data_IF_685108169662
#
_entry.id   IF_685108169662
#
_cell.length_a   1.000
_cell.length_b   1.000
_cell.length_c   1.000
_cell.angle_alpha   90.00
_cell.angle_beta   90.00
_cell.angle_gamma   90.00
#
_symmetry.space_group_name_H-M   'P 1'
#
loop_
_entity.id
_entity.type
_entity.pdbx_description
1 polymer ?
#
# COMPACT_ATOMS: atom_id res chain seq x y z
N UNK A 1 18.62 -15.49 6.26
CA UNK A 1 18.74 -13.66 5.95
C UNK A 1 17.68 -13.49 5.06
N UNK A 2 17.12 -12.21 5.18
CA UNK A 2 15.90 -11.28 4.52
C UNK A 2 16.63 -10.64 3.27
N UNK A 3 16.07 -10.64 1.61
CA UNK A 3 16.48 -9.42 1.01
C UNK A 3 16.33 -8.81 1.49
N UNK A 4 15.65 -8.14 2.46
CA UNK A 4 15.83 -6.41 3.17
C UNK A 4 17.00 -6.48 3.69
N UNK A 5 18.14 -7.15 4.11
CA UNK A 5 19.04 -6.75 4.62
C UNK A 5 20.32 -7.13 3.83
N UNK A 6 20.09 -8.10 2.51
CA UNK A 6 20.81 -8.11 1.08
C UNK A 6 20.92 -6.41 0.41
N UNK A 7 19.68 -6.27 0.39
CA UNK A 7 19.34 -4.93 -0.45
C UNK A 7 19.91 -3.40 0.52
N UNK A 8 19.69 -3.79 1.72
CA UNK A 8 20.15 -2.66 2.48
C UNK A 8 22.42 -2.91 2.16
N UNK A 9 22.90 -3.93 1.99
CA UNK A 9 24.35 -3.47 1.95
C UNK A 9 24.59 -3.02 0.83
N UNK A 10 23.76 -3.85 -0.51
CA UNK A 10 24.00 -3.14 -1.74
C UNK A 10 24.26 -1.92 -1.96
N UNK A 11 22.52 -1.19 -0.88
CA UNK A 11 22.14 0.38 -1.21
C UNK A 11 23.30 1.09 -1.02
N UNK A 12 24.19 0.65 0.03
CA UNK A 12 25.33 1.63 0.01
C UNK A 12 26.29 1.79 -0.65
N UNK A 13 26.48 0.85 -1.80
CA UNK A 13 27.41 1.02 -2.84
C UNK A 13 26.77 1.68 -4.33
N UNK A 14 25.78 0.36 -4.66
CA UNK A 14 24.53 0.76 -5.61
C UNK A 14 23.18 1.17 -4.95
N UNK A 15 23.00 2.15 -4.90
CA UNK A 15 21.63 2.63 -4.51
C UNK A 15 20.38 2.32 -5.44
N UNK A 16 20.19 2.09 -6.74
CA UNK A 16 19.25 2.15 -7.81
C UNK A 16 19.07 0.62 -7.37
N UNK A 17 20.60 -0.53 -7.56
CA UNK A 17 19.90 -1.80 -7.70
C UNK A 17 19.49 -1.79 -6.04
N UNK A 18 19.59 -1.61 -5.20
CA UNK A 18 19.50 -1.69 -3.55
C UNK A 18 17.76 -1.10 -3.68
N UNK A 19 17.71 -0.31 -4.55
CA UNK A 19 16.27 0.67 -4.22
C UNK A 19 15.29 -0.63 -4.87
N UNK A 20 15.62 -1.50 -5.99
CA UNK A 20 14.96 -1.82 -7.06
C UNK A 20 14.76 -3.46 -6.04
N UNK A 21 15.67 -4.06 -5.75
CA UNK A 21 15.53 -5.20 -4.45
C UNK A 21 14.69 -4.55 -2.51
N UNK A 22 15.05 -3.43 -2.25
CA UNK A 22 14.33 -3.59 -1.42
C UNK A 22 13.03 -3.55 -0.96
N UNK A 23 12.02 -3.71 -1.65
CA UNK A 23 10.66 -4.36 -1.59
C UNK A 23 10.29 -5.27 -2.09
N UNK A 24 11.76 -6.25 -1.90
CA UNK A 24 11.00 -7.46 -2.74
C UNK A 24 10.65 -8.87 -1.19
N UNK A 25 10.37 -7.75 -0.21
CA UNK A 25 10.34 -8.49 1.31
C UNK A 25 8.40 -9.44 1.46
N UNK A 26 7.97 -9.12 0.32
CA UNK A 26 6.41 -9.39 0.49
C UNK A 26 6.31 -10.01 -0.27
N UNK A 27 6.93 -11.52 -0.93
CA UNK A 27 6.27 -12.69 -1.67
C UNK A 27 6.25 -12.69 -3.15
N UNK A 28 6.62 -13.44 -3.70
CA UNK A 28 6.82 -13.49 -5.42
C UNK A 28 6.20 -13.13 -6.53
N UNK A 29 6.66 -11.33 -6.27
CA UNK A 29 5.87 -10.41 -7.59
C UNK A 29 6.59 -10.89 -8.42
N UNK A 30 6.06 -11.03 -9.44
CA UNK A 30 6.61 -11.10 -11.27
C UNK A 30 7.78 -10.22 -11.57
N UNK A 31 7.84 -8.86 -10.83
CA UNK A 31 8.55 -8.34 -10.93
C UNK A 31 9.80 -8.02 -9.87
N UNK A 32 9.89 -8.76 -8.85
CA UNK A 32 10.90 -9.46 -8.13
C UNK A 32 11.63 -10.36 -8.56
N UNK A 33 10.91 -11.62 -9.79
CA UNK A 33 11.80 -12.71 -9.89
C UNK A 33 12.92 -11.82 -11.01
N UNK A 34 12.48 -10.52 -11.96
CA UNK A 34 13.39 -10.17 -13.09
C UNK A 34 14.57 -9.16 -11.77
N UNK A 35 14.88 -8.77 -10.88
CA UNK A 35 15.42 -8.01 -10.21
C UNK A 35 16.03 -9.31 -9.92
N UNK A 36 15.97 -10.01 -8.94
CA UNK A 36 16.63 -11.36 -8.24
C UNK A 36 17.17 -11.58 -9.32
N UNK A 37 17.10 -12.39 -10.50
CA UNK A 37 17.79 -12.92 -11.70
C UNK A 37 18.68 -11.91 -12.49
N UNK A 38 18.57 -10.82 -12.47
CA UNK A 38 19.56 -9.75 -12.91
C UNK A 38 20.31 -9.78 -11.43
N UNK A 39 20.56 -9.85 -10.78
CA UNK A 39 21.67 -9.98 -9.86
C UNK A 39 22.46 -11.36 -9.75
N UNK A 40 21.27 -12.38 -9.84
CA UNK A 40 22.29 -13.74 -9.85
C UNK A 40 22.98 -13.64 -11.39
N UNK A 41 22.72 -13.18 -11.86
CA UNK A 41 23.24 -13.50 -13.38
C UNK A 41 24.46 -12.42 -13.47
N UNK A 42 24.47 -11.65 -12.65
CA UNK A 42 26.50 -10.78 -12.38
C UNK A 42 27.59 -11.89 -11.82
N UNK A 43 26.74 -12.60 -11.67
CA UNK A 43 27.80 -14.08 -10.81
C UNK A 43 27.65 -14.70 -11.13
N UNK A 44 27.07 -15.16 -12.06
CA UNK A 44 26.61 -16.34 -13.22
C UNK A 44 25.70 -17.69 -12.45
N UNK A 45 25.17 -17.20 -11.59
CA UNK A 45 23.91 -17.82 -10.84
C UNK A 45 22.69 -17.94 -11.39
N UNK A 46 22.04 -19.64 -11.34
CA UNK A 46 20.50 -19.84 -12.24
C UNK A 46 19.76 -19.01 -11.18
N UNK A 47 18.60 -18.41 -11.20
CA UNK A 47 17.53 -18.03 -10.73
C UNK A 47 17.55 -18.85 -9.30
N UNK A 48 16.78 -19.94 -9.73
CA UNK A 48 16.81 -21.04 -8.65
C UNK A 48 18.01 -20.87 -7.32
N UNK A 49 18.97 -20.72 -7.58
CA UNK A 49 20.21 -20.72 -7.06
C UNK A 49 20.29 -19.09 -6.56
N UNK A 50 20.06 -17.94 -6.85
CA UNK A 50 19.71 -16.60 -6.64
C UNK A 50 18.89 -16.37 -5.55
N UNK A 51 19.20 -17.04 -4.13
CA UNK A 51 18.53 -16.65 -2.69
C UNK A 51 19.47 -15.61 -2.03
N UNK A 52 18.78 -15.44 -0.95
CA UNK A 52 19.55 -14.49 -0.14
C UNK A 52 20.52 -15.03 0.33
N UNK A 53 20.52 -15.65 0.59
CA UNK A 53 21.72 -16.35 1.82
C UNK A 53 23.15 -16.58 0.50
N UNK A 54 22.43 -16.98 -0.60
CA UNK A 54 23.78 -17.27 -1.51
C UNK A 54 24.52 -15.84 -1.67
N UNK A 55 23.92 -14.94 -2.26
CA UNK A 55 24.48 -14.03 -2.35
C UNK A 55 24.88 -12.58 -1.22
N UNK A 56 24.26 -12.81 -0.30
CA UNK A 56 24.70 -12.50 0.71
C UNK A 56 26.49 -12.69 1.39
N UNK A 57 26.48 -14.17 0.74
CA UNK A 57 27.56 -15.24 1.41
C UNK A 57 28.83 -14.78 0.28
N UNK A 58 28.27 -14.14 -1.04
CA UNK A 58 29.28 -13.99 -1.83
C UNK A 58 29.77 -12.58 -1.88
N UNK A 59 28.87 -11.68 -0.93
CA UNK A 59 29.30 -10.48 -0.79
C UNK A 59 30.53 -10.56 0.58
N UNK A 60 29.95 -11.38 1.19
CA UNK A 60 31.15 -11.46 2.46
C UNK A 60 32.38 -12.28 2.50
N UNK A 61 32.00 -12.74 1.17
CA UNK A 61 33.47 -13.95 1.32
C UNK A 61 34.17 -13.04 -0.17
N UNK A 62 33.80 -12.19 -1.07
CA UNK A 62 34.30 -11.18 -2.16
C UNK A 62 33.94 -9.76 -1.73
N UNK A 63 34.65 -8.80 -1.17
CA UNK A 63 34.29 -7.68 -1.06
C UNK A 63 34.48 -7.00 -3.01
N UNK A 64 34.67 -7.68 -3.95
CA UNK A 64 34.65 -6.85 -5.09
C UNK A 64 33.32 -7.14 -5.52
N UNK A 65 32.77 -8.08 -4.77
CA UNK A 65 31.09 -8.82 -5.42
C UNK A 65 30.33 -7.06 -5.57
N UNK A 66 30.89 -6.07 -4.18
CA UNK A 66 29.84 -5.06 -4.34
C UNK A 66 30.36 -4.08 -5.42
N UNK A 67 31.71 -4.01 -5.81
CA UNK A 67 31.99 -3.05 -6.87
C UNK A 67 31.48 -3.87 -8.68
N UNK A 68 31.27 -5.42 -8.52
CA UNK A 68 30.52 -5.25 -9.73
C UNK A 68 29.44 -4.50 -9.93
N UNK A 69 28.87 -4.84 -8.31
CA UNK A 69 27.03 -3.91 -8.62
C UNK A 69 27.22 -2.68 -8.55
N UNK A 70 28.35 -1.45 -8.14
CA UNK A 70 28.60 -0.48 -8.51
C UNK A 70 28.74 0.02 -10.28
N UNK A 71 29.28 -0.82 -10.84
CA UNK A 71 30.25 -1.05 -12.21
C UNK A 71 28.65 -1.06 -13.18
N UNK A 72 28.02 -2.40 -12.91
CA UNK A 72 26.70 -2.31 -13.55
C UNK A 72 25.63 -1.24 -13.43
N UNK A 73 25.51 -0.92 -11.78
CA UNK A 73 24.72 0.44 -11.65
C UNK A 73 25.23 1.47 -12.67
N UNK A 74 26.36 1.85 -12.96
CA UNK A 74 27.01 2.77 -13.58
C UNK A 74 27.06 2.60 -15.15
N UNK A 75 26.80 1.06 -15.44
CA UNK A 75 27.01 0.90 -17.21
C UNK A 75 25.52 1.26 -17.38
N UNK A 76 24.79 0.92 -16.80
CA UNK A 76 22.90 0.87 -16.62
C UNK A 76 21.89 1.55 -15.93
N UNK A 77 22.33 2.83 -15.87
CA UNK A 77 21.97 3.41 -15.05
C UNK A 77 20.70 3.76 -15.10
N UNK A 78 20.34 4.43 -16.83
CA UNK A 78 19.13 4.53 -17.55
C UNK A 78 18.12 3.63 -17.34
N UNK A 79 18.50 2.51 -17.75
CA UNK A 79 17.58 1.46 -18.03
C UNK A 79 17.35 1.15 -16.57
N UNK A 80 17.72 0.84 -15.42
CA UNK A 80 17.77 0.84 -14.17
C UNK A 80 16.25 2.08 -13.46
N UNK A 81 17.00 3.16 -14.06
CA UNK A 81 15.83 4.38 -13.60
C UNK A 81 14.46 3.97 -14.23
N UNK A 82 14.31 3.56 -15.22
CA UNK A 82 13.22 3.35 -16.09
C UNK A 82 12.73 2.27 -15.16
N UNK A 83 13.28 1.48 -14.92
CA UNK A 83 12.65 -0.01 -14.56
C UNK A 83 11.86 0.89 -13.16
N UNK A 84 12.45 1.71 -11.97
CA UNK A 84 12.21 2.08 -11.24
C UNK A 84 10.52 2.91 -11.58
N UNK A 85 10.46 3.55 -12.87
CA UNK A 85 9.40 3.92 -13.10
C UNK A 85 8.53 2.98 -13.44
N UNK A 86 8.75 2.00 -14.62
CA UNK A 86 7.72 0.95 -14.76
C UNK A 86 7.08 0.65 -13.77
N UNK A 87 8.12 0.13 -12.72
CA UNK A 87 7.67 -0.37 -11.14
C UNK A 87 6.29 0.18 -10.73
N UNK A 88 7.31 1.89 -10.37
CA UNK A 88 6.01 2.49 -9.91
C UNK A 88 4.61 2.88 -10.50
N UNK A 89 4.80 2.73 -12.01
CA UNK A 89 3.66 3.07 -12.95
C UNK A 89 2.71 1.65 -12.52
N UNK A 90 3.26 0.72 -12.95
CA UNK A 90 2.27 -0.82 -12.69
C UNK A 90 1.65 -0.66 -11.15
N UNK A 91 2.18 -0.24 -10.37
CA UNK A 91 2.15 0.04 -8.86
C UNK A 91 0.69 1.00 -8.68
N UNK A 92 0.45 2.17 -9.47
CA UNK A 92 -0.12 3.36 -9.96
C UNK A 92 -1.14 2.21 -10.18
N UNK A 93 -1.13 1.87 -11.42
CA UNK A 93 -2.11 1.21 -12.26
C UNK A 93 -2.90 0.14 -11.39
N UNK A 94 -2.68 -0.79 -10.60
CA UNK A 94 -2.85 -1.72 -9.97
C UNK A 94 -3.61 -0.86 -8.76
N UNK A 95 -3.70 0.01 -8.30
CA UNK A 95 -3.94 1.07 -7.29
C UNK A 95 -5.39 1.78 -7.88
N UNK A 96 -5.11 2.52 -8.73
CA UNK A 96 -6.44 2.71 -9.86
C UNK A 96 -7.14 1.56 -10.33
N UNK A 97 -7.08 0.09 -10.68
CA UNK A 97 -8.11 -0.62 -11.03
C UNK A 97 -8.85 -1.48 -9.44
N UNK A 98 -7.96 -1.33 -8.06
CA UNK A 98 -8.76 -1.45 -7.07
C UNK A 98 -9.40 -0.37 -7.26
N UNK A 99 -9.05 0.83 -7.16
CA UNK A 99 -10.15 2.46 -6.74
C UNK A 99 -11.00 2.28 -7.62
N UNK A 100 -10.99 2.08 -9.07
CA UNK A 100 -11.91 2.29 -9.84
C UNK A 100 -13.13 0.78 -9.85
N UNK A 101 -12.39 0.00 -9.24
CA UNK A 101 -13.35 -1.67 -8.78
C UNK A 101 -14.29 -1.24 -7.43
N UNK A 102 -13.82 -0.89 -6.48
CA UNK A 102 -13.99 -0.17 -5.43
C UNK A 102 -15.38 1.31 -5.72
N UNK A 103 -14.38 1.84 -6.75
CA UNK A 103 -16.23 3.13 -7.25
C UNK A 103 -16.77 2.37 -8.04
N UNK A 104 -16.79 1.66 -8.71
CA UNK A 104 -17.93 0.93 -10.08
C UNK A 104 -18.78 0.31 -8.55
N UNK A 105 -18.24 -0.89 -7.98
CA UNK A 105 -19.16 -1.74 -6.87
C UNK A 105 -20.10 -0.62 -5.92
N UNK A 106 -19.67 0.78 -5.74
CA UNK A 106 -20.46 1.96 -5.07
C UNK A 106 -21.45 2.45 -6.16
N UNK A 107 -20.92 2.66 -7.39
CA UNK A 107 -21.86 3.66 -8.45
C UNK A 107 -22.86 2.21 -8.74
N UNK A 108 -22.67 1.40 -8.93
CA UNK A 108 -23.84 0.23 -8.69
C UNK A 108 -24.75 0.39 -7.27
N UNK A 109 -24.34 0.47 -6.55
CA UNK A 109 -25.38 0.61 -5.07
C UNK A 109 -25.74 2.29 -5.46
N UNK A 110 -25.46 3.42 -5.56
CA UNK A 110 -25.72 4.28 -5.95
C UNK A 110 -27.02 4.98 -6.54
N UNK A 111 -26.69 3.97 -8.22
CA UNK A 111 -27.64 3.66 -9.41
C UNK A 111 -28.47 3.05 -8.76
N UNK A 112 -28.56 1.69 -7.63
CA UNK A 112 -29.77 1.03 -7.29
C UNK A 112 -30.82 1.97 -6.30
N UNK A 113 -29.78 2.64 -5.44
CA UNK A 113 -30.71 3.29 -4.49
C UNK A 113 -31.10 4.38 -5.57
N UNK A 114 -31.24 5.20 -6.36
CA UNK A 114 -31.54 6.26 -7.13
C UNK A 114 -32.94 5.51 -7.88
N UNK A 115 -32.68 4.00 -8.16
CA UNK A 115 -33.84 3.53 -8.65
C UNK A 115 -35.13 3.21 -7.89
N UNK A 116 -34.62 3.07 -6.57
CA UNK A 116 -36.00 2.48 -5.22
C UNK A 116 -35.84 3.85 -4.81
N UNK A 117 -35.66 4.74 -4.56
CA UNK A 117 -35.92 5.94 -4.22
C UNK A 117 -35.90 5.70 -2.33
N UNK A 118 -35.67 4.82 -1.73
CA UNK A 118 -35.66 4.80 -0.41
C UNK A 118 -33.73 4.92 0.22
N UNK A 119 -33.06 5.78 0.78
CA UNK A 119 -32.14 6.38 1.57
C UNK A 119 -31.85 4.82 2.36
N UNK A 120 -30.62 4.14 2.23
CA UNK A 120 -30.70 3.04 2.75
C UNK A 120 -30.59 3.63 4.57
N UNK A 121 -31.62 3.49 5.12
CA UNK A 121 -31.16 3.88 7.02
C UNK A 121 -31.11 2.53 7.54
N UNK A 122 -31.37 1.61 6.99
CA UNK A 122 -30.39 0.00 7.23
C UNK A 122 -29.02 0.61 7.51
N UNK A 123 -27.86 0.66 6.36
CA UNK A 123 -26.67 1.15 6.54
C UNK A 123 -26.26 2.07 7.75
N UNK A 124 -26.91 3.93 7.80
CA UNK A 124 -26.94 4.04 8.99
C UNK A 124 -26.95 3.47 10.37
N UNK A 125 -28.34 2.64 10.32
CA UNK A 125 -28.33 2.14 11.70
C UNK A 125 -27.70 0.89 12.34
N UNK A 126 -26.93 0.49 11.09
CA UNK A 126 -26.22 -0.79 10.98
C UNK A 126 -24.42 -0.28 11.67
N UNK A 127 -23.78 0.99 11.15
CA UNK A 127 -23.10 2.13 11.42
C UNK A 127 -23.07 2.10 13.25
N UNK A 128 -24.33 2.71 13.40
CA UNK A 128 -24.21 3.40 14.49
C UNK A 128 -24.75 2.32 15.57
N UNK A 129 -25.22 1.24 15.18
CA UNK A 129 -24.90 0.13 16.11
C UNK A 129 -23.73 -0.23 16.07
N UNK A 130 -22.90 -0.80 15.08
CA UNK A 130 -21.67 -1.13 15.44
C UNK A 130 -20.50 0.06 16.33
N UNK A 131 -20.73 1.01 15.82
CA UNK A 131 -19.78 2.17 16.87
C UNK A 131 -20.26 1.64 18.03
N UNK A 132 -21.17 1.92 18.44
CA UNK A 132 -22.26 1.79 19.81
C UNK A 132 -21.61 1.07 20.55
N UNK A 133 -21.39 -0.78 19.91
CA UNK A 133 -21.51 -1.50 20.34
C UNK A 133 -19.81 -1.53 21.14
N UNK A 134 -18.75 -0.99 19.61
CA UNK A 134 -17.77 -1.09 20.04
C UNK A 134 -17.45 0.02 21.88
N UNK A 135 -17.99 1.25 21.83
CA UNK A 135 -17.77 2.00 22.83
C UNK A 135 -18.41 1.42 24.23
N UNK A 136 -19.65 0.68 23.84
CA UNK A 136 -19.87 -0.21 25.24
C UNK A 136 -19.17 -1.19 25.28
N UNK A 137 -18.43 -2.15 24.91
CA UNK A 137 -17.90 -3.15 24.90
C UNK A 137 -16.22 -2.31 25.56
N UNK A 138 -16.18 -1.37 24.94
CA UNK A 138 -14.82 -0.24 25.52
C UNK A 138 -15.22 -0.26 27.52
N UNK A 139 -16.22 0.82 27.47
CA UNK A 139 -17.12 1.15 28.69
C UNK A 139 -16.61 -0.35 29.83
N UNK A 140 -17.16 -1.48 29.06
CA UNK A 140 -17.16 -2.57 29.92
C UNK A 140 -16.36 -3.08 30.42
N UNK A 141 -15.15 -3.24 29.38
CA UNK A 141 -14.16 -3.86 29.63
C UNK A 141 -12.53 -3.11 30.50
N UNK A 142 -12.93 -1.50 30.33
CA UNK A 142 -12.38 -0.79 31.15
C UNK A 142 -12.62 -0.83 32.56
N UNK A 143 -14.44 -0.78 32.61
CA UNK A 143 -15.02 -0.86 34.14
C UNK A 143 -14.60 -2.26 34.49
N UNK A 144 -14.79 -3.05 34.24
CA UNK A 144 -14.30 -4.55 34.94
C UNK A 144 -12.64 -4.31 35.30
N UNK A 145 -11.84 -3.62 34.37
CA UNK A 145 -10.39 -3.20 34.88
C UNK A 145 -10.38 -2.55 35.88
N UNK A 146 -11.25 -1.47 36.40
CA UNK A 146 -11.22 -0.90 37.29
C UNK A 146 -11.95 -1.09 39.17
N UNK A 147 -12.41 -2.03 38.23
CA UNK A 147 -13.01 -2.99 39.78
C UNK A 147 -12.35 -3.66 40.29
N UNK A 148 -11.23 -4.18 39.17
CA UNK A 148 -10.28 -5.40 39.80
C UNK A 148 -11.06 -6.81 40.30
N UNK A 149 -11.82 -6.92 39.26
CA UNK A 149 -12.50 -8.12 38.92
C UNK A 149 -12.32 -8.52 37.49
N UNK A 150 -11.29 -8.12 36.74
CA UNK A 150 -10.42 -9.15 35.78
C UNK A 150 -9.71 -9.76 36.20
N UNK A 151 -9.77 -11.39 35.62
CA UNK A 151 -8.77 -12.47 36.34
C UNK A 151 -8.03 -11.86 35.72
N UNK A 152 -6.93 -11.69 36.80
CA UNK A 152 -5.58 -10.89 36.73
C UNK A 152 -4.19 -11.69 35.92
N UNK A 153 -5.10 -13.24 36.45
CA UNK A 153 -4.13 -14.36 36.06
C UNK A 153 -4.67 -15.05 34.50
N UNK A 154 -5.31 -13.88 33.41
CA UNK A 154 -5.24 -14.87 32.25
C UNK A 154 -3.79 -15.00 31.32
N UNK A 155 -3.56 -16.21 31.00
CA UNK A 155 -2.93 -16.74 29.98
C UNK A 155 -2.33 -15.57 28.54
N UNK A 156 -0.90 -15.14 28.65
CA UNK A 156 -0.75 -14.51 27.67
C UNK A 156 -1.35 -14.70 26.10
N UNK A 157 -1.67 -16.16 25.92
CA UNK A 157 -2.54 -16.17 24.70
C UNK A 157 -4.14 -15.85 24.74
N UNK A 158 -4.07 -15.86 25.84
CA UNK A 158 -5.63 -15.04 25.95
C UNK A 158 -5.71 -13.66 25.51
N UNK A 159 -4.85 -12.61 26.21
CA UNK A 159 -4.51 -11.27 26.41
C UNK A 159 -4.13 -10.80 24.87
N UNK A 160 -3.33 -11.92 24.19
CA UNK A 160 -2.97 -11.48 22.12
C UNK A 160 -4.43 -11.52 21.81
N UNK A 161 -4.83 -12.58 22.09
CA UNK A 161 -6.00 -12.87 20.92
C UNK A 161 -7.41 -12.02 21.70
N UNK A 162 -7.33 -11.58 22.84
CA UNK A 162 -8.43 -10.25 23.18
C UNK A 162 -7.68 -8.74 22.28
N UNK A 163 -6.73 -8.65 22.53
CA UNK A 163 -5.68 -7.65 22.08
C UNK A 163 -6.02 -7.37 20.17
N UNK A 164 -5.91 -8.76 19.48
CA UNK A 164 -5.81 -8.45 18.49
C UNK A 164 -7.59 -8.78 17.62
N UNK A 165 -8.61 -9.44 18.68
CA UNK A 165 -9.72 -8.95 18.30
C UNK A 165 -9.95 -7.53 18.36
N UNK A 166 -10.04 -7.08 19.01
CA UNK A 166 -10.16 -5.64 20.00
C UNK A 166 -9.37 -4.59 19.02
N UNK A 167 -8.43 -4.97 17.86
CA UNK A 167 -7.59 -4.35 17.23
C UNK A 167 -8.37 -4.41 15.83
N UNK A 168 -8.84 -6.03 15.71
CA UNK A 168 -9.37 -6.02 14.33
C UNK A 168 -11.21 -5.38 14.39
N UNK A 169 -11.74 -5.14 15.42
CA UNK A 169 -13.14 -4.18 15.72
C UNK A 169 -12.46 -2.86 15.52
N UNK A 170 -11.35 -2.13 16.30
CA UNK A 170 -11.02 -0.85 16.08
C UNK A 170 -10.78 -0.83 14.38
N UNK A 171 -10.55 -0.83 13.97
CA UNK A 171 -10.10 -1.59 12.05
C UNK A 171 -11.32 -1.16 11.48
N UNK A 172 -12.03 -2.14 12.01
CA UNK A 172 -13.57 -2.04 11.69
C UNK A 172 -14.09 -0.37 11.90
N UNK A 173 -14.19 -0.05 12.73
CA UNK A 173 -14.70 1.53 12.99
C UNK A 173 -14.12 2.87 12.22
N UNK A 174 -12.64 2.22 11.92
CA UNK A 174 -11.60 3.44 11.12
C UNK A 174 -12.18 3.24 9.71
N UNK A 175 -12.63 1.65 9.19
CA UNK A 175 -13.24 1.66 7.78
C UNK A 175 -14.50 2.39 8.13
N UNK A 176 -15.36 2.25 8.73
CA UNK A 176 -16.62 3.15 9.02
C UNK A 176 -16.51 4.30 8.73
N UNK A 177 -15.91 5.04 9.54
CA UNK A 177 -15.31 6.97 8.97
C UNK A 177 -14.96 6.87 7.93
N UNK A 178 -13.96 6.33 6.94
CA UNK A 178 -13.49 6.31 6.33
C UNK A 178 -14.23 6.12 4.87
N UNK A 179 -15.50 5.52 5.24
CA UNK A 179 -16.84 5.14 4.29
C UNK A 179 -17.37 6.46 4.25
N UNK A 180 -17.69 7.06 5.40
CA UNK A 180 -18.69 8.42 5.38
C UNK A 180 -17.53 9.68 5.06
N UNK A 181 -16.87 9.83 6.00
CA UNK A 181 -15.95 10.98 5.83
C UNK A 181 -15.04 10.97 4.41
N UNK A 182 -14.44 9.54 3.72
CA UNK A 182 -13.27 10.04 2.96
C UNK A 182 -14.14 9.84 1.51
N UNK A 183 -15.30 9.20 1.49
CA UNK A 183 -16.06 9.33 0.02
C UNK A 183 -16.86 10.78 -0.41
N UNK A 184 -17.36 11.65 0.74
CA UNK A 184 -17.95 13.11 0.79
C UNK A 184 -17.10 14.40 0.52
N UNK A 185 -15.88 13.94 0.78
CA UNK A 185 -14.95 15.42 0.96
C UNK A 185 -13.91 15.42 -0.16
N UNK A 186 -13.56 13.87 -0.69
CA UNK A 186 -12.59 13.91 -1.52
C UNK A 186 -12.93 14.08 -2.67
N UNK A 187 -14.44 13.90 -3.17
CA UNK A 187 -15.02 13.81 -4.22
C UNK A 187 -15.30 15.20 -4.72
N UNK A 188 -15.85 15.77 -4.10
CA UNK A 188 -16.26 16.87 -4.07
C UNK A 188 -14.75 18.52 -4.20
N UNK A 189 -13.53 17.99 -3.97
CA UNK A 189 -12.59 18.79 -3.96
C UNK A 189 -12.08 17.97 -5.59
N UNK A 190 -12.08 16.59 -6.15
CA UNK A 190 -11.48 16.38 -7.28
C UNK A 190 -12.61 17.32 -8.29
N UNK A 191 -14.22 17.04 -8.13
CA UNK A 191 -14.61 17.69 -9.19
C UNK A 191 -14.43 19.26 -8.86
N UNK A 192 -14.14 19.72 -7.95
CA UNK A 192 -13.86 21.67 -7.69
C UNK A 192 -12.52 21.91 -8.43
N UNK A 193 -11.41 20.56 -8.66
CA UNK A 193 -10.13 20.65 -8.93
C UNK A 193 -10.34 20.26 -10.48
N UNK A 194 -10.64 19.23 -11.03
CA UNK A 194 -11.51 19.44 -12.44
C UNK A 194 -11.83 20.41 -13.26
N UNK A 195 -13.01 20.34 -12.54
CA UNK A 195 -13.81 22.34 -12.92
C UNK A 195 -13.08 23.40 -13.10
N UNK A 196 -12.07 23.38 -12.26
CA UNK A 196 -11.27 24.59 -12.41
C UNK A 196 -9.96 24.18 -13.58
N UNK A 197 -9.54 23.06 -13.47
CA UNK A 197 -8.44 22.68 -14.28
C UNK A 197 -9.27 22.27 -16.13
N UNK A 198 -10.49 22.13 -15.94
CA UNK A 198 -11.18 22.51 -17.29
C UNK A 198 -11.86 24.03 -17.91
N UNK A 199 -12.05 24.95 -16.82
CA UNK A 199 -12.39 26.40 -17.17
C UNK A 199 -10.73 27.01 -17.25
N UNK A 200 -9.81 26.75 -17.20
CA UNK A 200 -7.91 26.97 -16.79
C UNK A 200 -7.74 26.74 -18.85
N UNK A 201 -8.16 25.10 -18.94
CA UNK A 201 -8.28 24.66 -20.33
C UNK A 201 -8.73 25.46 -21.79
N UNK A 202 -10.08 25.93 -21.05
CA UNK A 202 -11.04 26.64 -21.84
C UNK A 202 -10.64 28.02 -21.98
N UNK A 203 -10.07 28.48 -20.82
CA UNK A 203 -9.44 30.08 -20.97
C UNK A 203 -8.42 30.26 -21.64
N UNK A 204 -7.37 29.04 -21.90
CA UNK A 204 -6.04 29.01 -22.63
C UNK A 204 -6.16 28.85 -24.01
N UNK A 205 -7.35 28.45 -24.33
CA UNK A 205 -7.73 28.29 -25.69
C UNK A 205 -7.88 28.97 -26.09
N UNK A 206 -8.80 30.60 -25.24
CA UNK A 206 -9.62 31.69 -25.89
C UNK A 206 -8.62 32.51 -26.32
N UNK A 207 -7.04 32.54 -25.52
CA UNK A 207 -6.04 33.23 -25.96
C UNK A 207 -5.48 33.16 -27.75
N UNK A 208 -5.56 31.93 -28.03
CA UNK A 208 -4.69 31.59 -29.46
C UNK A 208 -6.05 32.23 -30.76
N UNK A 209 -6.55 32.31 -30.84
CA UNK A 209 -7.69 33.36 -31.97
C UNK A 209 -7.74 34.28 -31.56
N UNK A 210 -7.46 35.42 -32.03
CA UNK A 210 -7.87 36.77 -32.56
C UNK A 210 -6.31 37.02 -33.52
N UNK A 211 -6.59 36.90 -35.04
CA UNK A 211 -5.43 37.78 -35.48
C UNK A 211 -6.72 38.63 -35.91
N UNK A 212 -5.73 39.65 -35.60
CA UNK A 212 -5.69 41.15 -36.11
C UNK A 212 -4.61 42.24 -35.85
#
# INVERSE_FOLDING_TARGET
MDWKDVAGKIFKVAPVIGTLLAPVTGGASVAAGGIISMVGSLFGLTPEETTPDKINQLIEQNPEALVKFKEFEMKHKERLEELIIEKEKVKIEEQKIFLQDTQSARQRQVESEKVTGKKDVNLYALAWLFIGGYFITMIIITSLAFTNNVPIQMPNYIIFLLGNLFGTLTTGVVGIMQYFYGSSKGSADKTATMATQFKDALNGKSKINAPM
#
